data_IF_096192575532
#
_entry.id   IF_096192575532
#
_cell.length_a   1.000
_cell.length_b   1.000
_cell.length_c   1.000
_cell.angle_alpha   90.00
_cell.angle_beta   90.00
_cell.angle_gamma   90.00
#
_symmetry.space_group_name_H-M   'P 1'
#
loop_
_entity.id
_entity.type
_entity.pdbx_description
1 polymer ?
#
# COMPACT_ATOMS: atom_id res chain seq x y z
N UNK A 1 -41.35 -32.75 -1.80
CA UNK A 1 -40.61 -30.99 -2.04
C UNK A 1 -41.68 -29.85 -2.52
N UNK A 2 -42.18 -29.77 -1.60
CA UNK A 2 -43.20 -28.40 -2.49
C UNK A 2 -42.61 -27.92 -3.24
N UNK A 3 -43.60 -28.05 -4.79
CA UNK A 3 -43.26 -27.49 -6.24
C UNK A 3 -42.86 -26.15 -5.98
N UNK A 4 -43.79 -25.16 -5.03
CA UNK A 4 -43.48 -23.53 -4.77
C UNK A 4 -42.33 -22.64 -3.98
N UNK A 5 -41.62 -23.86 -2.87
CA UNK A 5 -40.16 -23.85 -2.55
C UNK A 5 -39.10 -24.20 -3.75
N UNK A 6 -38.88 -24.96 -4.06
CA UNK A 6 -38.36 -25.56 -5.38
C UNK A 6 -38.32 -24.36 -6.77
N UNK A 7 -39.51 -23.55 -7.00
CA UNK A 7 -39.12 -22.56 -7.30
C UNK A 7 -38.58 -21.60 -7.09
N UNK A 8 -39.19 -21.19 -6.06
CA UNK A 8 -38.57 -20.19 -5.07
C UNK A 8 -37.02 -20.15 -5.41
N UNK A 9 -36.53 -21.00 -4.40
CA UNK A 9 -34.79 -21.31 -4.57
C UNK A 9 -34.25 -20.96 -5.84
N UNK A 10 -35.32 -21.74 -6.92
CA UNK A 10 -34.36 -22.11 -8.42
C UNK A 10 -34.45 -20.44 -8.37
N UNK A 11 -35.51 -19.42 -8.56
CA UNK A 11 -35.53 -18.37 -9.20
C UNK A 11 -34.30 -17.11 -8.05
N UNK A 12 -33.82 -17.50 -7.02
CA UNK A 12 -33.05 -17.05 -5.97
C UNK A 12 -31.68 -17.36 -6.37
N UNK A 13 -31.74 -18.65 -6.77
CA UNK A 13 -30.28 -19.18 -7.40
C UNK A 13 -30.17 -18.15 -8.55
N UNK A 14 -31.09 -17.96 -9.59
CA UNK A 14 -30.79 -17.47 -11.11
C UNK A 14 -30.97 -16.37 -10.73
N UNK A 15 -31.16 -15.76 -10.32
CA UNK A 15 -30.96 -13.83 -9.71
C UNK A 15 -29.88 -13.64 -9.26
N UNK A 16 -29.16 -14.78 -7.87
CA UNK A 16 -27.85 -14.77 -7.59
C UNK A 16 -26.44 -14.59 -8.26
N UNK A 17 -26.61 -15.99 -9.06
CA UNK A 17 -25.59 -16.44 -10.59
C UNK A 17 -25.41 -14.88 -11.46
N UNK A 18 -27.13 -14.19 -11.68
CA UNK A 18 -26.89 -13.02 -12.84
C UNK A 18 -26.54 -12.26 -12.22
N UNK A 19 -26.49 -11.29 -10.53
CA UNK A 19 -25.90 -10.64 -10.13
C UNK A 19 -24.56 -10.54 -9.71
N UNK A 20 -23.75 -11.71 -9.44
CA UNK A 20 -22.47 -12.66 -9.45
C UNK A 20 -21.91 -12.39 -10.71
N UNK A 21 -22.64 -12.57 -11.94
CA UNK A 21 -21.46 -12.27 -13.36
C UNK A 21 -21.66 -10.51 -13.48
N UNK A 22 -23.14 -9.63 -13.33
CA UNK A 22 -22.61 -8.18 -13.69
C UNK A 22 -21.56 -7.89 -12.79
N UNK A 23 -21.64 -8.37 -11.40
CA UNK A 23 -20.32 -7.83 -10.56
C UNK A 23 -19.10 -8.07 -11.76
N UNK A 24 -18.87 -9.36 -11.87
CA UNK A 24 -17.51 -9.88 -12.11
C UNK A 24 -17.28 -9.38 -13.19
N UNK A 25 -18.09 -9.03 -14.31
CA UNK A 25 -17.73 -8.66 -15.42
C UNK A 25 -17.42 -7.16 -15.37
N UNK A 26 -17.98 -6.06 -14.02
CA UNK A 26 -17.58 -4.71 -13.93
C UNK A 26 -16.04 -4.35 -13.33
N UNK A 27 -16.06 -5.73 -12.26
CA UNK A 27 -14.67 -5.55 -12.01
C UNK A 27 -13.69 -6.21 -12.96
N UNK A 28 -14.08 -7.04 -14.14
CA UNK A 28 -13.05 -7.25 -15.14
C UNK A 28 -12.66 -5.69 -16.41
N UNK A 29 -13.90 -4.93 -16.01
CA UNK A 29 -13.84 -3.94 -17.13
C UNK A 29 -12.89 -2.83 -16.17
N UNK A 30 -13.23 -2.19 -15.16
CA UNK A 30 -12.23 -1.26 -13.91
C UNK A 30 -10.97 -2.21 -13.92
N UNK A 31 -10.76 -3.16 -13.96
CA UNK A 31 -9.00 -3.61 -13.98
C UNK A 31 -8.29 -3.50 -15.63
N UNK A 32 -9.70 -3.59 -16.45
CA UNK A 32 -9.30 -3.33 -18.01
C UNK A 32 -8.22 -1.74 -17.81
N UNK A 33 -9.42 -0.77 -17.36
CA UNK A 33 -9.50 0.38 -17.36
C UNK A 33 -7.65 0.84 -16.44
N UNK A 34 -7.76 0.17 -15.89
CA UNK A 34 -5.83 0.38 -15.18
C UNK A 34 -4.75 0.26 -16.42
N UNK A 35 -4.84 -0.36 -17.04
CA UNK A 35 -3.92 -1.00 -18.09
C UNK A 35 -3.81 0.25 -19.09
N UNK A 36 -4.55 1.24 -19.15
CA UNK A 36 -4.81 2.47 -19.67
C UNK A 36 -4.00 3.88 -19.12
N UNK A 37 -3.36 3.68 -18.11
CA UNK A 37 -2.66 4.23 -17.23
C UNK A 37 -1.39 4.27 -18.05
N UNK A 38 -1.20 5.19 -18.33
CA UNK A 38 0.55 5.32 -19.07
C UNK A 38 1.18 6.34 -17.71
N UNK A 39 0.57 7.61 -17.16
CA UNK A 39 1.33 7.72 -16.05
C UNK A 39 0.29 8.42 -14.67
N UNK A 40 0.41 8.16 -13.68
CA UNK A 40 -0.64 9.02 -12.46
C UNK A 40 0.31 9.66 -11.69
N UNK A 41 0.20 10.87 -10.85
CA UNK A 41 0.56 11.25 -9.86
C UNK A 41 -0.24 11.42 -8.56
N UNK A 42 0.27 11.36 -7.32
CA UNK A 42 -0.50 11.34 -6.47
C UNK A 42 -0.25 12.28 -5.20
N UNK A 43 -0.45 12.70 -4.04
CA UNK A 43 0.27 13.51 -3.36
C UNK A 43 -0.84 12.78 -1.95
N UNK A 44 -0.29 12.78 -1.09
CA UNK A 44 -0.54 12.39 0.29
C UNK A 44 -0.59 12.73 1.52
N UNK A 45 -0.91 12.28 3.07
CA UNK A 45 0.03 12.78 3.73
C UNK A 45 -0.02 11.92 5.32
N UNK A 46 -1.50 11.41 5.47
CA UNK A 46 -1.75 10.31 6.73
C UNK A 46 -1.56 9.03 6.08
N UNK A 47 -1.29 8.31 7.01
CA UNK A 47 -1.44 6.70 7.00
C UNK A 47 -2.32 6.16 5.87
N UNK A 48 -3.65 6.13 6.66
CA UNK A 48 -5.07 5.78 5.86
C UNK A 48 -5.25 6.14 4.43
N UNK A 49 -4.29 7.20 4.09
CA UNK A 49 -4.31 8.00 2.31
C UNK A 49 -3.28 6.79 2.14
N UNK A 50 -2.30 6.30 2.58
CA UNK A 50 -0.93 5.31 2.44
C UNK A 50 -1.56 4.23 2.00
N UNK A 51 -2.41 3.58 2.80
CA UNK A 51 -3.10 2.52 2.85
C UNK A 51 -4.19 2.39 1.34
N UNK A 52 -4.81 3.46 0.83
CA UNK A 52 -5.45 3.51 0.32
C UNK A 52 -5.39 3.69 -1.06
N UNK A 53 -4.59 4.55 -0.69
CA UNK A 53 -3.19 4.58 -2.53
C UNK A 53 -2.69 3.17 -2.81
N UNK A 54 -1.95 2.92 -1.94
CA UNK A 54 -1.48 1.27 -2.39
C UNK A 54 -2.22 0.62 -2.78
N UNK A 55 -3.43 0.10 -2.22
CA UNK A 55 -4.54 -0.54 -2.79
C UNK A 55 -5.19 -0.28 -3.97
N UNK A 56 -5.00 0.85 -4.41
CA UNK A 56 -5.56 1.78 -5.78
C UNK A 56 -4.06 1.57 -6.65
N UNK A 57 -3.10 1.58 -6.22
CA UNK A 57 -1.88 1.80 -6.87
C UNK A 57 -1.52 0.62 -7.83
N UNK A 58 -1.75 -0.50 -6.80
CA UNK A 58 -1.07 -1.97 -6.81
C UNK A 58 -2.30 -2.73 -8.45
N UNK A 59 -2.83 -1.68 -8.45
CA UNK A 59 -3.48 -2.57 -9.71
C UNK A 59 -3.49 -2.28 -11.26
N UNK A 60 -2.44 -1.30 -11.25
CA UNK A 60 -1.19 -0.42 -12.40
C UNK A 60 -0.55 -1.75 -12.92
N UNK A 61 0.04 -2.52 -11.54
CA UNK A 61 0.69 -3.73 -11.79
C UNK A 61 -0.15 -4.89 -12.56
N UNK A 62 1.22 -5.98 -13.16
CA UNK A 62 0.05 -7.10 -13.38
C UNK A 62 -0.09 -7.71 -12.57
N UNK A 63 0.28 -7.74 -11.33
CA UNK A 63 0.42 -9.09 -10.07
C UNK A 63 -0.26 -8.00 -8.80
N UNK A 64 -1.11 -7.30 -9.13
CA UNK A 64 -1.66 -6.32 -8.14
C UNK A 64 -1.56 -7.01 -6.24
N UNK A 65 -1.90 -8.11 -6.12
CA UNK A 65 -1.66 -8.99 -4.57
C UNK A 65 -0.18 -9.02 -4.64
N UNK A 66 1.09 -9.55 -5.33
CA UNK A 66 2.08 -9.57 -5.34
C UNK A 66 2.99 -7.96 -4.29
N UNK A 67 2.73 -7.12 -5.38
CA UNK A 67 2.83 -5.57 -5.27
C UNK A 67 2.57 -4.61 -4.15
N UNK A 68 0.94 -4.85 -3.36
CA UNK A 68 0.37 -4.48 -2.69
C UNK A 68 0.72 -4.41 -1.48
N UNK A 69 1.51 -4.81 -0.51
CA UNK A 69 2.04 -5.01 0.70
C UNK A 69 3.48 -4.30 0.55
N UNK A 70 4.22 -4.43 -0.13
CA UNK A 70 5.86 -3.99 -0.85
C UNK A 70 5.06 -2.09 -0.65
N UNK A 71 4.45 -1.90 -1.85
CA UNK A 71 3.73 -0.45 -1.41
C UNK A 71 3.00 -0.02 -0.36
N UNK A 72 2.41 -0.57 -0.22
CA UNK A 72 2.13 -0.01 1.30
C UNK A 72 3.05 0.42 2.62
N UNK A 73 4.11 -0.70 2.54
CA UNK A 73 4.75 -0.67 3.54
C UNK A 73 6.23 0.57 2.97
N UNK A 74 6.23 1.12 1.89
CA UNK A 74 7.49 1.93 1.07
C UNK A 74 6.54 3.15 1.63
N UNK A 75 5.22 3.02 1.38
CA UNK A 75 4.47 4.39 1.18
C UNK A 75 4.16 5.19 2.74
N UNK A 76 3.94 3.66 3.80
CA UNK A 76 3.75 4.10 5.16
C UNK A 76 5.18 4.82 5.72
N UNK A 77 6.08 3.99 5.43
CA UNK A 77 7.65 4.51 5.68
C UNK A 77 7.78 5.84 5.01
N UNK A 78 7.26 6.06 4.20
CA UNK A 78 7.82 7.47 3.50
C UNK A 78 7.04 8.90 4.19
N UNK A 79 5.97 8.49 4.89
CA UNK A 79 5.07 9.02 6.20
C UNK A 79 5.60 9.33 7.48
N UNK A 80 5.98 7.93 7.59
CA UNK A 80 6.26 7.62 9.35
C UNK A 80 8.01 8.50 9.55
N UNK A 81 9.04 7.74 9.13
CA UNK A 81 10.00 7.48 8.52
C UNK A 81 10.47 9.35 8.13
N UNK A 82 9.95 9.32 6.39
CA UNK A 82 10.47 10.37 5.70
C UNK A 82 9.66 12.14 6.27
N UNK A 83 8.39 12.30 6.35
CA UNK A 83 7.78 13.14 6.41
C UNK A 83 7.92 13.55 8.27
N UNK A 84 7.33 12.67 9.19
CA UNK A 84 7.27 12.88 10.05
C UNK A 84 8.28 12.46 10.97
N UNK A 85 9.67 12.15 10.61
CA UNK A 85 11.02 11.84 11.15
C UNK A 85 11.21 11.47 12.34
N UNK A 86 9.91 10.33 12.37
CA UNK A 86 9.69 9.03 13.63
C UNK A 86 11.09 8.10 13.30
N UNK A 87 12.08 8.31 13.65
CA UNK A 87 13.47 7.19 13.62
C UNK A 87 13.10 5.84 14.63
N UNK A 88 13.69 4.75 14.06
CA UNK A 88 13.43 3.38 14.16
C UNK A 88 13.38 3.20 15.72
N UNK A 89 14.35 3.54 16.71
CA UNK A 89 14.11 3.29 18.06
C UNK A 89 13.42 4.37 18.81
N UNK A 90 12.84 5.51 18.15
CA UNK A 90 11.74 5.82 18.54
C UNK A 90 10.29 5.21 18.53
N UNK A 91 9.79 4.33 17.24
CA UNK A 91 9.01 3.48 16.49
C UNK A 91 8.87 2.23 17.64
N UNK A 92 9.96 1.44 17.77
CA UNK A 92 9.89 0.65 18.92
C UNK A 92 9.25 0.94 20.18
N UNK A 93 9.85 2.36 21.05
CA UNK A 93 9.81 2.75 22.11
C UNK A 93 7.96 2.83 21.76
N UNK A 94 7.15 3.66 21.05
CA UNK A 94 5.81 4.00 20.80
C UNK A 94 4.94 2.92 20.53
N UNK A 95 5.85 2.20 20.10
CA UNK A 95 4.61 0.92 19.83
C UNK A 95 4.39 -0.44 21.57
N UNK A 96 5.74 -0.33 21.62
CA UNK A 96 6.03 -0.68 23.38
C UNK A 96 4.92 0.05 24.23
N UNK A 97 4.73 1.16 24.16
CA UNK A 97 3.64 2.06 25.45
C UNK A 97 2.60 1.98 24.59
N UNK A 98 1.90 1.81 23.74
CA UNK A 98 1.27 1.53 22.76
C UNK A 98 0.67 3.21 22.49
N UNK A 99 1.41 3.90 22.00
CA UNK A 99 1.29 5.43 21.67
C UNK A 99 1.77 5.97 20.28
N UNK A 100 2.31 4.86 19.62
CA UNK A 100 2.33 5.53 18.24
C UNK A 100 1.01 5.92 17.29
N UNK A 101 0.29 5.33 17.05
CA UNK A 101 -0.91 6.29 16.71
C UNK A 101 -0.73 8.11 16.82
N UNK A 102 -0.95 8.23 18.44
CA UNK A 102 -0.95 9.05 18.98
C UNK A 102 0.41 10.31 18.87
N UNK A 103 1.35 9.73 18.73
CA UNK A 103 2.62 10.50 18.42
C UNK A 103 2.25 11.08 16.86
N UNK A 104 1.88 10.05 15.58
CA UNK A 104 2.03 10.00 14.31
C UNK A 104 0.96 11.25 14.32
N UNK A 105 -0.40 11.41 14.87
CA UNK A 105 -1.61 12.38 14.74
C UNK A 105 -0.94 13.82 15.11
N UNK A 106 -0.11 13.78 16.14
CA UNK A 106 0.90 14.99 17.33
C UNK A 106 1.58 15.34 16.22
N UNK A 107 2.81 14.93 15.68
CA UNK A 107 3.46 15.13 15.05
C UNK A 107 2.64 15.81 13.52
N UNK A 108 1.95 15.17 12.75
CA UNK A 108 1.31 15.88 11.55
C UNK A 108 0.42 17.01 11.92
N UNK A 109 0.09 17.55 13.49
CA UNK A 109 0.06 18.88 13.47
C UNK A 109 0.72 19.93 13.87
N UNK A 110 2.30 19.33 13.80
CA UNK A 110 3.01 20.25 14.02
C UNK A 110 3.48 21.27 12.56
N UNK A 111 3.53 22.39 13.15
CA UNK A 111 3.92 23.50 12.21
C UNK A 111 5.51 22.95 11.15
N UNK A 112 6.29 22.29 11.59
CA UNK A 112 7.23 21.65 11.00
C UNK A 112 6.82 20.34 9.91
N UNK A 113 5.77 19.58 10.29
CA UNK A 113 5.36 18.37 9.25
C UNK A 113 3.90 19.07 8.86
N UNK A 114 3.46 19.71 9.02
CA UNK A 114 1.89 19.80 8.37
C UNK A 114 1.74 19.77 7.33
N UNK A 115 2.72 20.76 7.08
CA UNK A 115 2.31 20.82 4.95
C UNK A 115 2.98 19.97 4.37
N UNK A 116 3.53 19.08 4.65
CA UNK A 116 4.70 17.75 4.31
C UNK A 116 3.52 16.66 3.54
N UNK A 117 4.38 16.26 2.43
CA UNK A 117 3.59 15.35 1.81
C UNK A 117 4.48 14.43 1.19
N UNK A 118 4.08 13.43 0.75
CA UNK A 118 4.24 12.45 0.17
C UNK A 118 3.87 12.16 -1.63
N UNK A 119 4.90 12.49 -2.16
CA UNK A 119 4.62 12.13 -4.18
C UNK A 119 4.64 10.70 -4.30
N UNK A 120 3.77 9.88 -4.55
CA UNK A 120 3.45 8.99 -5.72
C UNK A 120 3.54 9.19 -7.24
N UNK A 121 4.64 8.55 -8.18
CA UNK A 121 4.56 9.03 -9.42
C UNK A 121 4.35 7.22 -9.85
N UNK A 122 3.54 6.94 -11.10
CA UNK A 122 3.24 5.58 -11.25
C UNK A 122 3.41 5.71 -12.74
N UNK A 123 4.45 5.00 -13.50
CA UNK A 123 4.80 5.41 -15.10
C UNK A 123 5.27 3.75 -15.56
N UNK A 124 4.22 3.60 -16.30
CA UNK A 124 4.08 2.10 -17.61
C UNK A 124 5.08 2.74 -18.76
N UNK A 125 6.35 1.73 -18.70
CA UNK A 125 6.95 2.18 -19.81
C UNK A 125 7.01 0.42 -20.84
N UNK A 126 7.89 0.60 -21.69
CA UNK A 126 7.89 -0.62 -22.77
C UNK A 126 8.41 -1.43 -22.31
N UNK A 127 9.51 -1.50 -21.07
CA UNK A 127 10.23 -2.55 -20.55
C UNK A 127 9.75 -2.75 -18.75
N UNK A 128 8.61 -2.00 -18.35
CA UNK A 128 8.10 -2.78 -17.15
C UNK A 128 7.39 -1.52 -16.63
N UNK A 129 6.66 -1.59 -15.24
CA UNK A 129 5.86 -0.32 -14.67
C UNK A 129 7.00 0.13 -13.60
N UNK A 130 6.71 1.19 -13.53
CA UNK A 130 8.02 2.31 -12.14
C UNK A 130 6.84 2.77 -11.27
N UNK A 131 7.40 2.91 -9.62
CA UNK A 131 6.21 3.59 -8.66
C UNK A 131 8.33 3.90 -8.18
N UNK A 132 7.73 5.51 -8.15
CA UNK A 132 8.74 6.38 -7.53
C UNK A 132 7.52 7.09 -6.16
N UNK A 133 7.91 7.35 -5.25
CA UNK A 133 8.26 7.11 -3.78
C UNK A 133 8.74 8.34 -3.18
N UNK A 134 8.52 9.51 -3.09
CA UNK A 134 9.34 10.68 -2.67
C UNK A 134 8.37 11.62 -1.33
N UNK A 135 9.23 11.30 -0.42
CA UNK A 135 9.28 12.03 1.08
C UNK A 135 9.83 13.20 0.93
N UNK A 136 9.25 14.02 1.79
CA UNK A 136 10.09 15.35 2.38
C UNK A 136 10.85 15.34 3.16
N UNK A 137 11.48 14.06 3.99
CA UNK A 137 12.48 14.18 4.93
C UNK A 137 13.80 14.00 4.76
N UNK A 138 14.71 13.85 5.87
CA UNK A 138 16.09 14.18 5.73
C UNK A 138 16.88 12.86 5.06
N UNK A 139 16.34 11.87 4.35
CA UNK A 139 17.02 10.46 4.15
C UNK A 139 17.27 9.72 5.27
N UNK A 140 17.80 8.74 4.88
CA UNK A 140 18.45 7.39 5.49
C UNK A 140 19.05 6.46 5.20
N UNK A 141 20.01 6.14 5.69
CA UNK A 141 20.89 4.47 5.44
C UNK A 141 20.71 3.81 4.74
N UNK A 142 19.62 4.04 3.74
CA UNK A 142 18.59 2.49 3.41
C UNK A 142 19.27 0.92 3.49
N UNK A 143 20.59 1.19 2.97
CA UNK A 143 21.85 0.04 2.32
C UNK A 143 21.25 -1.31 3.71
N UNK A 144 21.42 -0.54 4.54
CA UNK A 144 21.09 -1.27 5.86
C UNK A 144 20.29 -1.98 6.20
N UNK A 145 18.93 -1.64 5.14
CA UNK A 145 17.70 -2.30 5.30
C UNK A 145 16.92 -3.10 4.13
N UNK A 146 18.10 -3.06 3.28
CA UNK A 146 17.65 -3.75 1.78
C UNK A 146 17.75 -5.25 1.61
N UNK A 147 18.95 -5.48 3.05
CA UNK A 147 18.41 -7.45 3.46
C UNK A 147 18.16 -7.76 5.15
N UNK A 148 17.87 -8.64 5.32
CA UNK A 148 17.35 -9.57 5.91
C UNK A 148 18.09 -9.18 7.14
N UNK A 149 18.15 -8.94 7.99
CA UNK A 149 19.48 -9.31 9.30
C UNK A 149 18.78 -9.66 9.84
N UNK A 150 20.31 -11.37 10.40
CA UNK A 150 19.37 -12.24 11.21
C UNK A 150 19.20 -11.68 12.94
N UNK A 151 20.37 -10.63 12.95
CA UNK A 151 20.53 -10.30 14.75
C UNK A 151 19.09 -9.27 14.90
N UNK A 152 18.48 -8.72 13.68
CA UNK A 152 17.13 -7.98 13.41
C UNK A 152 15.86 -9.18 13.55
N UNK A 153 15.65 -10.14 14.24
CA UNK A 153 15.20 -11.45 13.60
C UNK A 153 13.25 -11.14 14.68
N UNK A 154 14.16 -10.56 15.91
CA UNK A 154 13.29 -10.62 17.12
C UNK A 154 12.67 -9.32 17.21
N UNK A 155 13.38 -8.20 16.01
CA UNK A 155 12.28 -7.13 16.46
C UNK A 155 11.06 -7.00 15.74
N UNK A 156 9.66 -6.41 16.01
CA UNK A 156 8.71 -6.36 15.90
C UNK A 156 8.38 -5.62 14.35
N UNK A 157 9.34 -4.70 14.27
CA UNK A 157 9.66 -4.13 12.38
C UNK A 157 10.70 -3.65 12.33
N UNK A 158 10.80 -2.96 10.64
CA UNK A 158 12.38 -2.83 10.42
C UNK A 158 12.46 -3.70 9.02
N UNK A 159 11.98 -4.64 9.05
CA UNK A 159 11.86 -5.89 7.74
C UNK A 159 10.97 -5.81 6.56
N UNK A 160 10.21 -4.82 6.56
CA UNK A 160 9.32 -4.09 5.55
C UNK A 160 10.08 -3.80 4.16
N UNK A 161 11.08 -3.21 3.98
CA UNK A 161 11.85 -2.57 3.15
C UNK A 161 12.87 -3.94 2.74
N UNK A 162 13.23 -4.75 3.50
CA UNK A 162 13.68 -5.74 2.81
C UNK A 162 12.79 -7.15 2.52
N UNK A 163 11.74 -7.05 3.09
CA UNK A 163 10.53 -7.66 2.30
C UNK A 163 9.87 -7.78 1.17
N UNK A 164 9.59 -6.39 1.19
CA UNK A 164 9.46 -5.34 -0.35
C UNK A 164 10.47 -5.85 -0.97
N UNK A 165 11.97 -5.50 -1.15
CA UNK A 165 12.75 -5.90 -1.99
C UNK A 165 12.72 -7.39 -2.33
N UNK A 166 12.27 -8.04 -1.33
CA UNK A 166 12.47 -9.55 -1.88
C UNK A 166 11.08 -9.89 -2.76
N UNK A 167 10.10 -9.50 -2.19
CA UNK A 167 8.73 -10.27 -2.65
C UNK A 167 7.91 -9.68 -3.30
N UNK A 168 7.85 -8.06 -3.43
CA UNK A 168 6.96 -7.60 -3.94
C UNK A 168 7.40 -6.97 -5.23
N UNK A 169 8.81 -6.45 -5.28
CA UNK A 169 9.10 -5.56 -6.59
C UNK A 169 10.06 -6.72 -7.48
N UNK A 170 10.71 -6.40 -8.56
CA UNK A 170 11.47 -7.03 -9.33
C UNK A 170 13.22 -6.03 -9.10
N UNK A 171 12.63 -5.13 -8.66
CA UNK A 171 13.93 -4.03 -8.35
C UNK A 171 13.16 -2.79 -7.52
N UNK A 172 14.24 -2.93 -6.24
CA UNK A 172 14.19 -1.70 -5.53
C UNK A 172 15.16 -1.04 -5.51
N UNK A 173 15.21 0.28 -5.45
CA UNK A 173 16.39 1.63 -5.17
C UNK A 173 15.84 2.44 -4.75
N UNK A 174 16.86 2.96 -3.35
CA UNK A 174 16.30 4.28 -3.49
C UNK A 174 17.38 5.60 -3.51
#
# INVERSE_FOLDING_TARGET
VDEKILRSVLIAAVREAHQNRTLNEELKKHKASFNLIQTCKFHFQTLEEAECLAAFAAHCFPDPERVLQGLAELMINAVEHGNLEIGYERKTNLLNDGTWRAEIQRRMLMDEYQDRFVEVVITRKDNGIYAIISDQGLGFNWKRYMTIDPSRAGDNHGRGIAQANAMSFDKLTY
#
